data_IF_765824714860
#
_entry.id   IF_765824714860
#
_cell.length_a   1.000
_cell.length_b   1.000
_cell.length_c   1.000
_cell.angle_alpha   90.00
_cell.angle_beta   90.00
_cell.angle_gamma   90.00
#
_symmetry.space_group_name_H-M   'P 1'
#
loop_
_entity.id
_entity.type
_entity.pdbx_description
1 polymer ?
#
# COMPACT_ATOMS: atom_id res chain seq x y z
N UNK A 1 40.19 14.05 58.08
CA UNK A 1 39.08 15.20 57.98
C UNK A 1 38.28 14.72 56.71
N UNK A 2 36.75 14.79 57.02
CA UNK A 2 35.46 13.76 56.35
C UNK A 2 35.50 14.41 54.65
N UNK A 3 35.20 13.68 53.56
CA UNK A 3 34.87 13.63 52.32
C UNK A 3 33.58 14.88 52.24
N UNK A 4 34.09 15.97 51.55
CA UNK A 4 32.98 16.77 51.26
C UNK A 4 32.15 16.41 50.40
N UNK A 5 30.84 16.40 50.69
CA UNK A 5 29.89 16.09 49.49
C UNK A 5 29.18 17.17 48.47
N UNK A 6 29.56 16.95 47.46
CA UNK A 6 29.41 18.23 46.01
C UNK A 6 28.21 18.08 46.67
N UNK A 7 27.14 19.34 46.57
CA UNK A 7 25.72 19.21 46.73
C UNK A 7 24.83 19.63 45.13
N UNK A 8 25.75 20.61 44.19
CA UNK A 8 25.22 20.60 43.22
C UNK A 8 26.11 20.35 42.07
N UNK A 9 25.32 19.54 41.19
CA UNK A 9 26.08 19.69 39.76
C UNK A 9 24.67 20.53 38.91
N UNK A 10 25.61 21.51 38.50
CA UNK A 10 25.01 22.54 37.58
C UNK A 10 25.20 21.78 36.21
N UNK A 11 24.16 21.20 35.59
CA UNK A 11 24.36 20.71 34.05
C UNK A 11 23.78 22.16 33.26
N UNK A 12 24.45 22.44 32.63
CA UNK A 12 24.66 24.05 31.75
C UNK A 12 24.36 23.35 29.98
N UNK A 13 23.51 23.61 29.81
CA UNK A 13 23.38 22.68 28.16
C UNK A 13 22.48 24.46 27.52
N UNK A 14 22.73 24.32 26.33
CA UNK A 14 22.24 25.21 25.07
C UNK A 14 21.14 24.26 24.07
N UNK A 15 19.74 23.88 24.18
CA UNK A 15 19.06 23.26 23.39
C UNK A 15 18.85 24.07 22.21
N UNK A 16 19.33 23.73 21.24
CA UNK A 16 18.77 23.96 19.78
C UNK A 16 17.52 23.36 19.29
N UNK A 17 16.41 23.71 19.21
CA UNK A 17 15.30 23.51 18.65
C UNK A 17 14.90 24.23 17.37
N UNK A 18 15.33 22.87 15.89
CA UNK A 18 15.27 23.64 14.92
C UNK A 18 13.49 22.78 14.40
N UNK A 19 12.71 24.08 14.51
CA UNK A 19 10.83 23.11 14.10
C UNK A 19 11.28 23.39 12.10
N UNK A 20 10.57 22.53 12.09
CA UNK A 20 10.09 22.42 10.05
C UNK A 20 8.95 22.75 10.01
N UNK A 21 8.78 23.37 9.23
CA UNK A 21 7.06 23.44 9.54
C UNK A 21 6.62 23.30 7.49
N UNK A 22 5.83 22.39 8.02
CA UNK A 22 5.22 22.00 6.29
C UNK A 22 3.55 22.36 6.32
N UNK A 23 3.40 22.88 4.85
CA UNK A 23 2.47 23.26 4.33
C UNK A 23 1.75 21.74 4.23
N UNK A 24 0.41 21.68 5.41
CA UNK A 24 -0.51 20.44 4.97
C UNK A 24 -0.79 20.37 3.61
N UNK A 25 -1.61 21.44 3.04
CA UNK A 25 -2.24 21.47 2.09
C UNK A 25 -1.24 21.24 0.49
N UNK A 26 -0.09 21.49 1.00
CA UNK A 26 0.73 21.06 -0.25
C UNK A 26 1.48 19.73 -0.35
N UNK A 27 1.35 19.15 0.85
CA UNK A 27 1.77 17.27 1.10
C UNK A 27 0.71 16.69 0.45
N UNK A 28 -0.56 17.62 0.97
CA UNK A 28 -1.65 16.66 0.73
C UNK A 28 -1.68 16.60 -0.47
N UNK A 29 -1.45 17.73 -1.66
CA UNK A 29 -1.56 17.54 -2.95
C UNK A 29 -0.66 16.36 -3.15
N UNK A 30 0.86 16.69 -2.73
CA UNK A 30 1.54 15.88 -3.52
C UNK A 30 1.58 14.11 -3.31
N UNK A 31 0.71 14.02 -1.97
CA UNK A 31 0.24 12.65 -1.66
C UNK A 31 -0.58 12.34 -3.05
N UNK A 32 -2.02 12.71 -2.88
CA UNK A 32 -2.99 12.77 -3.81
C UNK A 32 -2.29 12.25 -5.50
N UNK A 33 -0.86 13.17 -5.81
CA UNK A 33 -0.86 13.18 -7.08
C UNK A 33 0.28 11.58 -7.41
N UNK A 34 0.62 11.23 -6.16
CA UNK A 34 1.31 9.81 -6.15
C UNK A 34 0.58 8.63 -5.87
N UNK A 35 -0.31 8.74 -4.90
CA UNK A 35 -1.24 7.91 -4.65
C UNK A 35 -2.43 7.43 -6.34
N UNK A 36 -2.83 8.47 -6.90
CA UNK A 36 -3.12 8.44 -7.95
C UNK A 36 -2.85 8.16 -9.61
N UNK A 37 -1.34 8.38 -9.37
CA UNK A 37 -0.37 7.62 -10.37
C UNK A 37 -0.05 6.33 -10.29
N UNK A 38 -0.32 5.72 -9.04
CA UNK A 38 -0.05 4.63 -8.45
C UNK A 38 -1.74 3.49 -8.49
N UNK A 39 -2.79 4.42 -8.72
CA UNK A 39 -3.97 3.32 -9.02
C UNK A 39 -4.05 2.51 -10.31
N UNK A 40 -4.62 1.45 -10.55
CA UNK A 40 -4.86 0.96 -11.98
C UNK A 40 -6.17 1.59 -12.60
N UNK A 41 -5.80 2.24 -13.49
CA UNK A 41 -6.87 3.39 -14.15
C UNK A 41 -7.95 2.63 -14.38
N UNK A 42 -9.21 3.04 -14.12
CA UNK A 42 -10.40 2.01 -14.83
C UNK A 42 -10.97 1.10 -13.62
N UNK A 43 -10.07 1.13 -12.62
CA UNK A 43 -10.77 0.16 -11.45
C UNK A 43 -10.12 0.49 -9.89
N UNK A 44 -9.55 0.99 -9.76
CA UNK A 44 -9.04 1.84 -8.42
C UNK A 44 -9.30 3.63 -8.79
N UNK A 45 -10.74 3.42 -7.40
CA UNK A 45 -10.56 5.01 -7.29
C UNK A 45 -10.24 5.21 -5.79
N UNK A 46 -9.60 6.36 -5.46
CA UNK A 46 -9.53 6.40 -4.40
C UNK A 46 -10.95 7.16 -3.80
N UNK A 47 -11.16 6.05 -2.36
CA UNK A 47 -12.92 6.58 -1.93
C UNK A 47 -12.49 8.16 -0.92
N UNK A 48 -11.46 7.85 -0.12
CA UNK A 48 -11.10 8.70 0.92
C UNK A 48 -9.42 8.96 1.24
N UNK A 49 -8.79 10.25 1.25
CA UNK A 49 -7.22 10.09 1.74
C UNK A 49 -7.55 10.98 2.89
N UNK A 50 -7.15 10.48 4.30
CA UNK A 50 -7.19 10.82 5.10
C UNK A 50 -6.12 12.27 5.82
N UNK A 51 -6.10 13.13 5.16
CA UNK A 51 -5.07 14.00 5.53
C UNK A 51 -5.40 14.58 6.79
N UNK A 52 -5.98 14.18 8.10
CA UNK A 52 -6.14 14.48 9.43
C UNK A 52 -4.26 13.76 10.01
N UNK A 53 -4.47 12.58 9.53
CA UNK A 53 -3.28 11.43 10.21
C UNK A 53 -2.24 11.46 9.43
N UNK A 54 -2.10 12.40 8.67
CA UNK A 54 -0.24 12.78 8.28
C UNK A 54 0.82 12.65 8.88
N UNK A 55 1.00 11.80 9.23
CA UNK A 55 2.73 11.51 10.26
C UNK A 55 3.98 11.42 9.64
N UNK A 56 4.77 11.76 10.16
CA UNK A 56 6.31 11.86 10.10
C UNK A 56 6.48 10.04 11.04
N UNK A 57 7.02 9.22 9.94
CA UNK A 57 7.16 8.59 10.59
C UNK A 57 8.85 7.90 11.11
N UNK A 58 9.95 8.89 10.05
CA UNK A 58 10.93 8.77 10.02
C UNK A 58 11.44 10.04 9.81
N UNK A 59 12.61 10.82 10.42
CA UNK A 59 13.57 11.79 9.54
C UNK A 59 15.21 10.91 10.13
N UNK A 60 15.82 11.25 8.64
CA UNK A 60 17.22 10.52 8.90
C UNK A 60 17.97 11.24 8.39
N UNK A 61 18.57 12.27 9.32
CA UNK A 61 19.72 13.54 8.31
C UNK A 61 20.83 12.83 7.35
N UNK A 62 20.86 13.75 6.03
CA UNK A 62 21.24 13.08 5.02
C UNK A 62 22.76 14.03 5.25
N UNK A 63 23.83 14.31 5.77
CA UNK A 63 24.88 14.66 5.83
C UNK A 63 25.95 14.53 4.56
N UNK A 64 24.95 15.46 3.75
CA UNK A 64 26.09 15.75 2.30
C UNK A 64 26.62 16.80 2.15
N UNK A 65 27.75 17.00 2.07
CA UNK A 65 28.33 18.33 1.49
C UNK A 65 27.76 19.89 2.04
N UNK A 66 27.67 20.36 3.38
CA UNK A 66 27.79 21.49 3.65
C UNK A 66 26.22 21.88 3.44
N UNK A 67 24.98 21.28 3.11
CA UNK A 67 23.64 21.48 3.08
C UNK A 67 23.26 20.59 4.19
N UNK A 68 22.74 21.11 5.65
CA UNK A 68 21.95 19.96 6.39
C UNK A 68 20.34 19.25 5.70
N UNK A 69 20.12 18.47 5.02
CA UNK A 69 19.17 17.81 4.55
C UNK A 69 18.62 16.45 5.14
N UNK A 70 17.61 16.46 4.99
CA UNK A 70 16.59 15.40 6.02
C UNK A 70 16.23 14.16 4.78
N UNK A 71 16.24 13.06 4.72
CA UNK A 71 15.22 12.21 4.29
C UNK A 71 13.88 12.64 5.51
N UNK A 72 12.76 12.15 4.94
CA UNK A 72 11.84 12.08 5.64
C UNK A 72 10.73 11.33 5.23
N UNK A 73 10.47 10.23 6.02
CA UNK A 73 9.39 8.76 5.72
C UNK A 73 8.15 9.62 6.00
N UNK A 74 6.81 9.98 5.65
CA UNK A 74 5.31 10.29 5.78
C UNK A 74 4.57 9.52 5.53
N UNK A 75 3.79 8.91 7.20
CA UNK A 75 2.82 7.87 6.67
C UNK A 75 1.21 8.69 6.35
N UNK A 76 0.15 8.45 5.21
CA UNK A 76 -1.00 8.80 5.28
C UNK A 76 -1.77 7.28 4.95
N UNK A 77 -2.96 7.54 5.82
CA UNK A 77 -4.08 6.18 5.40
C UNK A 77 -5.04 6.23 4.32
N UNK A 78 -5.07 5.93 3.50
CA UNK A 78 -6.13 6.18 2.51
C UNK A 78 -6.79 4.90 2.25
N UNK A 79 -8.35 4.78 1.64
CA UNK A 79 -9.19 3.95 0.95
C UNK A 79 -9.07 4.14 -0.39
N UNK A 80 -8.89 2.37 -0.76
CA UNK A 80 -9.29 2.22 -2.48
C UNK A 80 -10.21 1.61 -2.36
N UNK A 81 -11.26 2.16 -3.14
CA UNK A 81 -12.18 1.24 -3.85
C UNK A 81 -12.26 0.81 -5.39
N UNK A 82 -12.62 -0.82 -5.33
CA UNK A 82 -12.10 -1.40 -6.30
C UNK A 82 -13.51 -1.89 -7.24
N UNK A 83 -13.53 -1.38 -8.99
CA UNK A 83 -14.31 -1.66 -9.58
C UNK A 83 -14.92 -2.67 -10.29
N UNK A 84 -15.41 -3.79 -9.71
CA UNK A 84 -15.11 -5.02 -10.26
C UNK A 84 -16.11 -5.40 -11.32
N UNK A 85 -17.23 -4.56 -11.99
CA UNK A 85 -18.21 -4.83 -12.26
C UNK A 85 -17.81 -4.67 -13.95
N UNK A 86 -16.60 -3.97 -13.76
CA UNK A 86 -15.90 -3.59 -15.57
C UNK A 86 -15.26 -4.86 -16.31
N UNK A 87 -16.11 -5.52 -17.08
CA UNK A 87 -15.07 -6.87 -17.44
C UNK A 87 -13.24 -6.42 -18.10
N UNK A 88 -12.88 -5.23 -18.03
CA UNK A 88 -11.44 -4.86 -18.20
C UNK A 88 -10.45 -4.59 -17.59
N UNK A 89 -11.27 -5.34 -15.80
CA UNK A 89 -10.81 -4.63 -14.91
C UNK A 89 -9.32 -5.48 -15.20
N UNK A 90 -7.76 -4.56 -14.63
CA UNK A 90 -6.65 -4.66 -14.92
C UNK A 90 -6.54 -6.37 -13.43
N UNK A 91 -6.70 -5.40 -12.47
CA UNK A 91 -6.74 -6.77 -11.30
C UNK A 91 -7.70 -7.85 -11.55
N UNK A 92 -8.66 -7.92 -12.33
CA UNK A 92 -9.80 -9.48 -12.97
C UNK A 92 -8.73 -9.72 -13.77
N UNK A 93 -7.77 -8.74 -14.75
CA UNK A 93 -7.18 -10.03 -15.99
C UNK A 93 -5.85 -10.34 -14.80
N UNK A 94 -5.17 -9.64 -14.09
CA UNK A 94 -3.64 -10.08 -13.96
C UNK A 94 -4.38 -11.55 -13.34
N UNK A 95 -5.43 -11.68 -12.06
CA UNK A 95 -5.80 -13.01 -11.23
C UNK A 95 -6.26 -13.69 -12.52
N UNK A 96 -7.00 -13.61 -13.77
CA UNK A 96 -7.15 -14.25 -15.09
C UNK A 96 -5.64 -15.25 -15.39
N UNK A 97 -4.39 -13.97 -15.46
CA UNK A 97 -3.43 -14.31 -16.30
C UNK A 97 -2.65 -15.55 -15.10
N UNK A 98 -2.82 -15.24 -13.94
CA UNK A 98 -2.28 -16.38 -12.65
C UNK A 98 -2.60 -17.93 -13.37
N UNK A 99 -4.05 -17.63 -13.50
CA UNK A 99 -4.47 -19.48 -13.35
C UNK A 99 -5.19 -19.86 -14.97
N UNK A 100 -4.85 -19.40 -15.96
CA UNK A 100 -4.57 -19.62 -17.45
C UNK A 100 -4.05 -20.57 -17.63
N UNK A 101 -4.58 -21.97 -18.05
CA UNK A 101 -3.64 -23.06 -18.99
C UNK A 101 -3.54 -24.37 -17.25
N UNK A 102 -3.53 -23.27 -16.01
CA UNK A 102 -3.47 -24.45 -14.85
C UNK A 102 -4.12 -25.76 -14.15
N UNK A 103 -3.90 -26.62 -14.09
CA UNK A 103 -4.53 -27.53 -12.91
C UNK A 103 -5.90 -26.60 -12.23
N UNK A 104 -7.09 -27.47 -11.37
CA UNK A 104 -7.95 -26.46 -11.18
C UNK A 104 -7.38 -26.59 -9.81
N UNK A 105 -6.45 -27.39 -9.47
CA UNK A 105 -6.32 -27.47 -8.07
C UNK A 105 -5.15 -26.56 -7.58
N UNK A 106 -4.36 -25.75 -8.60
CA UNK A 106 -3.17 -25.31 -8.81
C UNK A 106 -4.04 -23.56 -9.14
N UNK A 107 -4.81 -23.97 -9.56
CA UNK A 107 -5.36 -22.38 -9.82
C UNK A 107 -6.75 -21.83 -8.64
N UNK A 108 -6.88 -23.33 -7.94
CA UNK A 108 -7.91 -22.58 -6.76
C UNK A 108 -6.49 -22.13 -5.46
N UNK A 109 -5.51 -22.92 -4.89
CA UNK A 109 -4.41 -22.69 -4.49
C UNK A 109 -4.21 -21.36 -4.70
N UNK A 110 -3.61 -20.97 -6.05
CA UNK A 110 -3.42 -19.71 -6.26
C UNK A 110 -4.31 -18.56 -5.87
N UNK A 111 -5.55 -18.59 -6.53
CA UNK A 111 -6.49 -17.61 -5.77
C UNK A 111 -6.78 -17.91 -4.09
N UNK A 112 -6.68 -18.55 -3.37
CA UNK A 112 -6.86 -18.92 -2.24
C UNK A 112 -5.76 -18.02 -1.67
N UNK A 113 -4.27 -17.85 -2.07
CA UNK A 113 -3.40 -17.34 -1.76
C UNK A 113 -3.55 -15.41 -1.73
N UNK A 114 -4.24 -16.07 -2.60
CA UNK A 114 -4.49 -14.13 -3.15
C UNK A 114 -4.81 -13.20 -1.90
N UNK A 115 -4.57 -11.96 -1.73
CA UNK A 115 -4.93 -11.29 -0.57
C UNK A 115 -5.87 -10.87 -0.80
N UNK A 116 -6.53 -10.20 -2.03
CA UNK A 116 -7.46 -9.79 -3.00
C UNK A 116 -8.77 -10.54 -2.88
N UNK A 117 -8.65 -11.79 -2.75
CA UNK A 117 -9.61 -13.24 -2.37
C UNK A 117 -10.29 -13.49 -1.64
N UNK A 118 -11.04 -13.06 -1.07
CA UNK A 118 -11.70 -13.78 0.21
C UNK A 118 -12.03 -15.43 0.01
N UNK A 119 -12.88 -15.82 -1.12
CA UNK A 119 -13.07 -17.09 -1.59
C UNK A 119 -13.25 -17.42 -3.07
N UNK A 120 -12.86 -18.69 -3.00
CA UNK A 120 -13.06 -19.17 -5.15
C UNK A 120 -13.01 -20.40 -4.91
N UNK A 121 -14.29 -20.60 -5.94
CA UNK A 121 -14.81 -21.26 -6.91
C UNK A 121 -14.65 -21.99 -7.78
N UNK A 122 -13.92 -22.39 -8.58
CA UNK A 122 -13.46 -22.67 -9.79
C UNK A 122 -14.54 -24.08 -10.61
N UNK A 123 -15.14 -23.64 -11.80
CA UNK A 123 -16.34 -24.76 -11.91
C UNK A 123 -15.59 -24.28 -13.73
N UNK A 124 -15.19 -25.64 -14.27
CA UNK A 124 -14.72 -25.85 -15.49
C UNK A 124 -16.07 -26.60 -16.44
N UNK A 125 -16.36 -26.23 -17.52
CA UNK A 125 -17.17 -26.11 -18.54
C UNK A 125 -16.37 -27.09 -19.64
N UNK A 126 -16.10 -27.91 -20.53
CA UNK A 126 -17.21 -29.40 -20.02
C UNK A 126 -16.63 -29.88 -18.78
N UNK A 127 -16.91 -30.47 -17.94
CA UNK A 127 -16.65 -31.17 -16.28
C UNK A 127 -15.75 -31.94 -16.46
N UNK A 128 -15.27 -32.62 -17.51
CA UNK A 128 -14.13 -33.31 -17.51
C UNK A 128 -12.67 -32.97 -18.19
N UNK A 129 -12.82 -31.74 -18.44
CA UNK A 129 -11.41 -30.99 -17.73
C UNK A 129 -10.88 -30.68 -16.73
N UNK A 130 -9.47 -31.10 -16.60
CA UNK A 130 -8.92 -30.52 -15.46
C UNK A 130 -7.96 -29.08 -15.55
N UNK A 131 -8.38 -28.95 -16.28
CA UNK A 131 -7.64 -27.16 -16.41
C UNK A 131 -8.16 -26.12 -17.05
N UNK A 132 -7.99 -25.19 -16.37
CA UNK A 132 -8.48 -23.95 -16.39
C UNK A 132 -8.47 -24.06 -18.43
N UNK A 133 -9.03 -22.74 -18.72
CA UNK A 133 -8.78 -22.62 -20.20
C UNK A 133 -7.36 -22.39 -20.54
N UNK A 134 -7.23 -22.49 -21.57
CA UNK A 134 -5.55 -21.72 -21.85
C UNK A 134 -6.29 -20.45 -22.58
N UNK A 135 -7.08 -20.16 -22.90
CA UNK A 135 -8.13 -19.05 -23.18
C UNK A 135 -8.59 -17.77 -22.30
N UNK A 136 -7.63 -16.63 -21.81
CA UNK A 136 -7.63 -15.71 -21.40
C UNK A 136 -9.86 -15.55 -21.48
N UNK A 137 -9.97 -15.18 -22.18
CA UNK A 137 -11.44 -14.31 -22.77
C UNK A 137 -12.49 -15.68 -22.40
N UNK A 138 -12.16 -16.45 -22.02
CA UNK A 138 -13.25 -17.87 -22.00
C UNK A 138 -13.13 -17.88 -20.61
N UNK A 139 -12.48 -17.25 -19.77
CA UNK A 139 -12.62 -17.68 -18.38
C UNK A 139 -13.12 -16.00 -17.71
N UNK A 140 -14.65 -16.53 -17.32
CA UNK A 140 -15.63 -15.73 -16.37
C UNK A 140 -15.47 -15.35 -15.01
N UNK A 141 -15.81 -14.69 -14.66
CA UNK A 141 -15.32 -14.09 -13.47
C UNK A 141 -16.70 -13.84 -12.37
N UNK A 142 -17.02 -14.34 -11.78
CA UNK A 142 -18.66 -14.12 -11.10
C UNK A 142 -18.61 -14.02 -9.53
N UNK A 143 -18.42 -12.56 -9.17
CA UNK A 143 -17.94 -11.91 -7.91
C UNK A 143 -19.88 -11.50 -6.97
N UNK A 144 -19.33 -12.47 -6.10
CA UNK A 144 -20.41 -12.85 -5.33
C UNK A 144 -20.05 -12.05 -4.01
N UNK A 145 -20.86 -10.81 -3.68
CA UNK A 145 -20.96 -10.09 -2.73
C UNK A 145 -21.60 -10.70 -1.64
N UNK A 146 -21.04 -11.08 -0.52
CA UNK A 146 -21.51 -11.46 0.94
C UNK A 146 -22.33 -10.56 1.51
#
# INVERSE_FOLDING_TARGET
MPGTSINNITLSGSLHLRTYAYSRSKTKSYFEQLFDASLLPETQTVATLNSSNISIESLTPLTQTGVESFKATMKMNGNIVYNFSNPTNPLLRQIRNLIVGRSKEEALSILKNDPNVADAKITISPFFMDKVSSRPDAIDFVIRNK
#
